data_IF_486411451631
#
_entry.id   IF_486411451631
#
_cell.length_a   1.000
_cell.length_b   1.000
_cell.length_c   1.000
_cell.angle_alpha   90.00
_cell.angle_beta   90.00
_cell.angle_gamma   90.00
#
_symmetry.space_group_name_H-M   'P 1'
#
loop_
_entity.id
_entity.type
_entity.pdbx_description
1 polymer ?
#
# COMPACT_ATOMS: atom_id res chain seq x y z
N UNK A 1 0.98 13.34 4.57
CA UNK A 1 1.38 14.46 3.96
C UNK A 1 0.91 16.14 4.25
N UNK A 2 -0.01 15.94 5.67
CA UNK A 2 -0.28 17.53 5.65
C UNK A 2 0.64 17.98 7.19
N UNK A 3 1.19 17.41 7.40
CA UNK A 3 2.23 17.88 8.44
C UNK A 3 4.02 18.34 7.86
N UNK A 4 4.21 17.29 6.92
CA UNK A 4 4.95 17.42 6.55
C UNK A 4 5.62 18.29 5.77
N UNK A 5 4.46 19.15 4.94
CA UNK A 5 4.94 20.30 3.95
C UNK A 5 5.67 21.51 4.88
N UNK A 6 4.24 21.78 6.65
CA UNK A 6 5.23 23.39 7.03
C UNK A 6 6.44 23.01 7.50
N UNK A 7 6.97 21.54 7.97
CA UNK A 7 8.19 21.42 8.38
C UNK A 7 9.15 21.24 7.49
N UNK A 8 8.86 21.09 6.26
CA UNK A 8 9.55 21.27 5.02
C UNK A 8 9.91 22.74 4.68
N UNK A 9 8.74 23.32 4.92
CA UNK A 9 9.31 24.40 4.02
C UNK A 9 9.58 25.57 5.24
N UNK A 10 9.80 25.23 6.52
CA UNK A 10 10.41 25.97 7.77
C UNK A 10 12.21 25.68 7.18
N UNK A 11 12.28 24.26 6.92
CA UNK A 11 13.74 23.37 6.73
C UNK A 11 14.42 24.56 5.74
N UNK A 12 13.70 24.79 4.44
CA UNK A 12 14.27 25.58 3.18
C UNK A 12 14.22 26.68 3.67
N UNK A 13 13.51 27.76 4.55
CA UNK A 13 14.18 28.91 5.10
C UNK A 13 15.58 28.68 5.74
N UNK A 14 15.62 27.70 6.49
CA UNK A 14 16.84 27.84 6.97
C UNK A 14 18.14 27.71 6.60
N UNK A 15 17.63 26.88 5.51
CA UNK A 15 18.68 25.88 4.01
C UNK A 15 19.44 27.53 3.49
N UNK A 16 18.22 28.11 3.04
CA UNK A 16 18.55 28.98 2.10
C UNK A 16 19.55 30.40 3.32
N UNK A 17 18.94 30.71 4.25
CA UNK A 17 19.76 31.67 5.33
C UNK A 17 21.04 31.18 5.21
N UNK A 18 20.93 29.71 5.56
CA UNK A 18 22.67 29.07 6.00
C UNK A 18 23.96 29.74 4.64
N UNK A 19 23.29 29.11 3.78
CA UNK A 19 23.35 29.11 1.75
C UNK A 19 23.72 30.48 1.63
N UNK A 20 22.74 31.74 1.75
CA UNK A 20 22.82 32.59 1.39
C UNK A 20 22.68 34.27 2.11
N UNK A 21 22.80 33.51 3.31
CA UNK A 21 22.98 34.52 4.53
C UNK A 21 24.31 35.46 4.28
N UNK A 22 25.23 35.16 4.04
CA UNK A 22 26.48 35.72 3.76
C UNK A 22 26.28 37.30 2.85
N UNK A 23 24.85 36.78 1.93
CA UNK A 23 24.50 37.79 0.97
C UNK A 23 24.48 39.55 1.52
N UNK A 24 23.57 38.92 2.78
CA UNK A 24 23.31 40.18 4.02
C UNK A 24 23.98 40.87 4.59
N UNK A 25 25.48 40.72 4.59
CA UNK A 25 26.72 41.11 5.35
C UNK A 25 27.33 41.89 4.61
N UNK A 26 27.81 43.14 4.96
CA UNK A 26 28.86 44.43 4.07
C UNK A 26 29.51 43.96 3.41
N UNK A 27 29.74 44.20 2.51
CA UNK A 27 31.26 44.00 1.55
C UNK A 27 32.52 44.63 2.43
N UNK A 28 33.26 43.29 3.19
CA UNK A 28 34.20 44.30 4.16
C UNK A 28 34.23 43.22 5.72
N UNK A 29 33.11 42.94 6.21
CA UNK A 29 33.39 42.27 7.00
C UNK A 29 34.19 41.14 7.57
N UNK A 30 34.91 40.59 8.39
CA UNK A 30 35.37 39.12 8.85
C UNK A 30 34.65 37.98 8.70
N UNK A 31 33.62 38.42 9.35
CA UNK A 31 32.43 36.85 9.23
C UNK A 31 31.90 36.75 8.12
N UNK A 32 31.56 37.90 7.12
CA UNK A 32 31.31 37.43 5.63
C UNK A 32 32.21 36.22 5.24
N UNK A 33 33.63 36.29 5.39
CA UNK A 33 34.41 35.40 4.75
C UNK A 33 34.49 33.68 5.63
N UNK A 34 34.27 33.84 7.14
CA UNK A 34 33.85 32.37 7.77
C UNK A 34 32.68 32.13 7.54
N UNK A 35 31.77 32.59 7.12
CA UNK A 35 30.16 32.45 6.44
C UNK A 35 30.15 32.34 4.91
N UNK A 36 30.82 32.45 4.12
CA UNK A 36 31.22 31.74 2.96
C UNK A 36 31.71 29.98 3.06
N UNK A 37 32.73 30.41 3.75
CA UNK A 37 33.55 29.05 4.14
C UNK A 37 32.31 27.96 4.64
N UNK A 38 31.71 28.30 5.73
CA UNK A 38 30.57 27.30 5.91
C UNK A 38 29.33 26.90 4.94
N UNK A 39 29.27 27.91 4.23
CA UNK A 39 28.10 27.77 2.78
C UNK A 39 28.76 26.70 2.31
N UNK A 40 29.98 27.07 2.38
CA UNK A 40 30.73 25.81 0.95
C UNK A 40 30.67 24.53 1.24
N UNK A 41 31.43 24.29 2.70
CA UNK A 41 30.80 23.36 3.43
C UNK A 41 29.89 22.62 3.10
N UNK A 42 29.34 22.92 3.56
CA UNK A 42 27.32 22.69 3.53
C UNK A 42 27.70 22.37 2.13
N UNK A 43 27.34 22.63 1.45
CA UNK A 43 26.82 22.52 -0.42
C UNK A 43 27.68 21.21 -0.21
N UNK A 44 29.57 21.26 -0.26
CA UNK A 44 30.35 20.24 -0.38
C UNK A 44 29.37 18.97 0.28
N UNK A 45 29.31 18.80 1.41
CA UNK A 45 28.89 17.74 2.02
C UNK A 45 27.45 16.97 1.75
N UNK A 46 26.60 17.89 1.33
CA UNK A 46 25.50 17.65 0.03
C UNK A 46 25.88 17.05 -0.81
N UNK A 47 26.79 17.57 -1.80
CA UNK A 47 27.31 16.54 -3.05
C UNK A 47 28.02 15.57 -2.83
N UNK A 48 29.08 15.38 -1.29
CA UNK A 48 29.27 14.36 -1.46
C UNK A 48 28.60 12.96 -0.90
N UNK A 49 27.20 13.40 -0.23
CA UNK A 49 26.21 12.63 0.35
C UNK A 49 25.07 12.01 -0.35
N UNK A 50 24.68 12.67 -1.95
CA UNK A 50 23.72 12.72 -2.84
C UNK A 50 23.83 11.82 -3.51
N UNK A 51 24.63 10.81 -3.67
CA UNK A 51 24.45 9.36 -4.11
C UNK A 51 23.86 8.64 -2.94
N UNK A 52 23.89 8.96 -1.57
CA UNK A 52 23.32 7.73 -0.80
C UNK A 52 21.92 8.31 -0.45
N UNK A 53 21.59 9.28 -1.01
CA UNK A 53 20.26 9.93 -0.66
C UNK A 53 19.81 9.30 -1.88
N UNK A 54 19.84 9.84 -3.38
CA UNK A 54 19.17 8.93 -4.15
C UNK A 54 19.13 7.30 -3.88
N UNK A 55 20.01 6.64 -3.68
CA UNK A 55 20.26 5.27 -3.57
C UNK A 55 18.93 4.71 -2.63
N UNK A 56 18.78 5.92 -1.89
CA UNK A 56 17.51 5.54 -0.27
C UNK A 56 16.34 5.94 -1.01
N UNK A 57 16.28 6.98 -2.04
CA UNK A 57 14.57 6.99 -2.19
C UNK A 57 14.61 6.46 -3.45
N UNK A 58 15.78 6.00 -4.29
CA UNK A 58 14.98 4.69 -5.31
C UNK A 58 14.72 3.55 -4.76
N UNK A 59 14.98 3.01 -3.94
CA UNK A 59 14.76 1.63 -3.43
C UNK A 59 13.42 1.77 -2.58
N UNK A 60 13.18 3.21 -1.89
CA UNK A 60 11.69 3.44 -1.58
C UNK A 60 10.91 3.44 -2.80
N UNK A 61 10.73 4.07 -3.81
CA UNK A 61 9.86 4.10 -5.02
C UNK A 61 10.33 3.11 -5.30
N UNK A 62 11.08 2.33 -5.75
CA UNK A 62 10.92 0.50 -5.84
C UNK A 62 9.36 -0.33 -5.13
N UNK A 63 10.24 -0.45 -3.90
CA UNK A 63 9.25 -0.90 -2.92
C UNK A 63 7.89 -0.11 -2.66
N UNK A 64 7.53 0.76 -3.16
CA UNK A 64 6.12 1.53 -3.28
C UNK A 64 5.18 1.19 -4.80
N UNK A 65 6.62 1.09 -5.31
CA UNK A 65 5.93 0.73 -6.88
C UNK A 65 5.55 -0.67 -6.79
N UNK A 66 5.71 -1.22 -6.52
CA UNK A 66 5.51 -3.27 -6.41
C UNK A 66 4.78 -2.97 -5.74
N UNK A 67 4.48 -2.73 -4.05
CA UNK A 67 3.31 -2.21 -3.16
C UNK A 67 1.99 -1.96 -3.80
N UNK A 68 2.20 -0.85 -4.43
CA UNK A 68 1.23 -0.24 -5.50
C UNK A 68 0.61 -1.58 -6.56
N UNK A 69 1.50 -1.71 -7.59
CA UNK A 69 1.56 -3.01 -7.99
C UNK A 69 0.23 -4.13 -7.45
N UNK A 70 0.66 -4.85 -6.65
CA UNK A 70 -0.43 -5.72 -5.99
C UNK A 70 -1.48 -5.37 -5.58
N UNK A 71 -1.39 -3.95 -4.90
CA UNK A 71 -2.65 -3.25 -4.21
C UNK A 71 -3.82 -3.26 -5.96
N UNK A 72 -3.55 -2.76 -6.87
CA UNK A 72 -4.20 -2.66 -8.17
C UNK A 72 -4.55 -4.22 -9.06
N UNK A 73 -3.78 -4.53 -9.13
CA UNK A 73 -4.09 -6.02 -9.51
C UNK A 73 -5.35 -6.47 -8.51
N UNK A 74 -5.18 -5.86 -7.30
CA UNK A 74 -6.85 -6.67 -5.96
C UNK A 74 -7.67 -6.09 -6.25
N UNK A 75 -7.10 -4.55 -6.95
CA UNK A 75 -8.61 -3.79 -7.52
C UNK A 75 -8.82 -4.08 -8.79
N UNK A 76 -8.27 -4.80 -9.68
CA UNK A 76 -8.22 -4.94 -10.65
C UNK A 76 -9.80 -6.27 -10.85
N UNK A 77 -9.13 -7.07 -10.50
CA UNK A 77 -10.02 -8.51 -9.76
C UNK A 77 -11.91 -8.17 -9.11
N UNK A 78 -11.60 -6.78 -8.54
CA UNK A 78 -13.07 -6.43 -8.17
C UNK A 78 -13.58 -5.87 -9.24
N UNK A 79 -13.11 -4.41 -9.76
CA UNK A 79 -13.46 -3.98 -11.01
C UNK A 79 -13.89 -5.14 -12.47
N UNK A 80 -13.32 -5.72 -12.89
CA UNK A 80 -13.49 -7.04 -13.65
C UNK A 80 -14.56 -7.51 -12.85
N UNK A 81 -15.22 -7.77 -12.24
CA UNK A 81 -16.41 -8.24 -11.07
C UNK A 81 -16.39 -9.69 -10.84
N UNK A 82 -14.88 -10.30 -10.37
CA UNK A 82 -14.67 -11.36 -9.67
C UNK A 82 -15.32 -11.81 -8.82
N UNK A 83 -15.67 -10.87 -7.91
CA UNK A 83 -16.33 -10.82 -6.68
C UNK A 83 -18.00 -10.87 -6.33
N UNK A 84 -18.69 -10.67 -7.61
CA UNK A 84 -19.95 -10.30 -7.61
C UNK A 84 -20.83 -11.47 -8.31
N UNK A 85 -22.36 -11.93 -7.79
CA UNK A 85 -23.09 -12.73 -8.81
C UNK A 85 -23.26 -11.96 -10.32
N UNK A 86 -23.28 -13.24 -11.34
CA UNK A 86 -23.55 -13.03 -12.64
C UNK A 86 -24.54 -12.37 -12.61
N UNK A 87 -24.46 -10.92 -13.05
CA UNK A 87 -25.35 -9.88 -13.93
C UNK A 87 -25.82 -9.08 -12.54
N UNK A 88 -25.30 -8.75 -11.43
CA UNK A 88 -25.66 -8.20 -10.35
C UNK A 88 -24.74 -7.47 -9.42
N UNK A 89 -25.10 -6.84 -8.55
CA UNK A 89 -23.62 -5.91 -7.28
C UNK A 89 -23.60 -6.39 -6.42
N UNK A 90 -24.37 -7.66 -6.50
CA UNK A 90 -24.43 -8.19 -4.72
C UNK A 90 -22.93 -9.42 -4.99
N UNK A 91 -22.19 -9.18 -3.77
CA UNK A 91 -21.39 -9.91 -3.70
C UNK A 91 -21.56 -11.40 -3.49
N UNK A 92 -21.12 -12.14 -4.39
CA UNK A 92 -21.39 -13.97 -4.46
C UNK A 92 -20.68 -14.57 -3.03
N UNK A 93 -21.61 -15.08 -2.49
CA UNK A 93 -20.79 -15.83 -1.16
C UNK A 93 -19.83 -15.56 -0.23
N UNK A 94 -20.56 -14.39 0.67
CA UNK A 94 -20.03 -14.23 1.79
C UNK A 94 -19.68 -15.74 2.54
N UNK A 95 -18.52 -15.59 3.85
CA UNK A 95 -17.46 -14.51 3.61
C UNK A 95 -16.43 -15.08 2.55
N UNK A 96 -15.92 -13.63 2.60
CA UNK A 96 -14.40 -13.50 1.69
C UNK A 96 -13.07 -13.99 2.44
N UNK A 97 -12.41 -14.97 2.81
CA UNK A 97 -11.21 -15.63 3.11
C UNK A 97 -10.27 -14.29 2.59
N UNK A 98 -9.34 -13.58 3.21
CA UNK A 98 -8.39 -13.18 2.75
C UNK A 98 -6.79 -13.21 3.64
N UNK A 99 -5.31 -13.43 2.90
CA UNK A 99 -4.25 -14.14 3.36
C UNK A 99 -3.93 -13.44 3.84
N UNK A 100 -4.44 -11.91 4.62
CA UNK A 100 -3.35 -11.23 5.72
C UNK A 100 -4.84 -10.02 6.10
N UNK A 101 -5.04 -9.53 7.34
CA UNK A 101 -5.98 -8.34 7.17
C UNK A 101 -6.04 -7.40 6.95
N UNK A 102 -4.32 -6.87 6.34
CA UNK A 102 -4.17 -5.59 5.64
C UNK A 102 -5.19 -5.87 4.27
N UNK A 103 -5.55 -6.82 3.70
CA UNK A 103 -6.56 -6.88 2.63
C UNK A 103 -8.24 -6.32 3.34
N UNK A 104 -8.33 -6.62 4.13
CA UNK A 104 -10.04 -6.76 4.97
C UNK A 104 -10.17 -5.38 5.22
N UNK A 105 -10.19 -4.21 5.66
CA UNK A 105 -10.55 -3.14 5.35
C UNK A 105 -10.57 -2.77 3.80
N UNK A 106 -9.99 -2.71 3.02
CA UNK A 106 -9.43 -2.28 1.79
C UNK A 106 -10.65 -2.87 0.63
N UNK A 107 -10.85 -4.42 1.07
CA UNK A 107 -11.78 -5.13 0.01
C UNK A 107 -13.27 -5.15 0.97
N UNK A 108 -13.50 -4.81 2.07
CA UNK A 108 -14.73 -4.66 2.63
C UNK A 108 -14.75 -3.29 1.72
N UNK A 109 -14.05 -2.00 1.80
CA UNK A 109 -14.14 -0.72 1.09
C UNK A 109 -14.83 -0.97 -0.49
N UNK A 110 -14.02 -1.54 -1.23
CA UNK A 110 -14.36 -1.61 -2.83
C UNK A 110 -15.49 -2.51 -3.12
N UNK A 111 -15.44 -3.95 -2.32
CA UNK A 111 -17.01 -4.03 -2.72
C UNK A 111 -17.89 -3.60 -1.77
N UNK A 112 -18.07 -2.65 -0.89
CA UNK A 112 -18.62 -2.22 0.12
C UNK A 112 -19.69 -2.54 1.09
N UNK A 113 -19.00 -3.88 1.33
CA UNK A 113 -19.45 -4.54 2.19
C UNK A 113 -19.44 -4.92 3.64
N UNK A 114 -19.75 -5.10 4.57
CA UNK A 114 -18.91 -5.12 6.39
C UNK A 114 -17.80 -5.56 6.31
N UNK A 115 -16.99 -5.07 7.10
CA UNK A 115 -15.44 -5.98 7.28
C UNK A 115 -15.68 -7.08 8.02
N UNK A 116 -16.58 -7.20 8.50
CA UNK A 116 -17.00 -8.60 9.14
C UNK A 116 -17.12 -9.66 8.53
N UNK A 117 -17.67 -9.41 7.64
CA UNK A 117 -17.87 -10.20 6.01
C UNK A 117 -16.28 -11.03 5.01
N UNK A 118 -15.26 -10.10 5.65
CA UNK A 118 -14.35 -10.23 5.55
C UNK A 118 -13.28 -10.91 6.45
N UNK A 119 -12.80 -12.37 6.27
CA UNK A 119 -12.07 -12.64 7.87
C UNK A 119 -10.48 -13.11 7.16
N UNK A 120 -9.78 -12.45 7.94
CA UNK A 120 -8.33 -12.78 7.67
C UNK A 120 -8.14 -14.18 7.97
N UNK A 121 -7.66 -15.27 7.70
CA UNK A 121 -7.37 -16.28 7.63
C UNK A 121 -6.29 -16.79 8.14
N UNK A 122 -5.04 -15.48 8.28
CA UNK A 122 -4.07 -15.82 9.04
C UNK A 122 -4.20 -15.26 10.96
N UNK A 123 -5.64 -14.92 10.99
CA UNK A 123 -6.13 -14.63 12.36
C UNK A 123 -6.95 -15.20 13.21
N UNK A 124 -7.65 -16.04 12.21
CA UNK A 124 -9.00 -16.52 12.35
C UNK A 124 -8.85 -17.78 11.55
N UNK A 125 -10.46 -18.65 12.57
CA UNK A 125 -10.04 -20.18 11.42
C UNK A 125 -11.17 -19.89 10.28
N UNK A 126 -10.18 -20.71 9.27
CA UNK A 126 -10.47 -20.58 7.81
C UNK A 126 -11.98 -20.92 7.47
N UNK A 127 -13.34 -20.38 6.93
CA UNK A 127 -14.61 -20.65 6.61
C UNK A 127 -14.73 -21.67 5.71
N UNK A 128 -15.40 -22.80 5.97
CA UNK A 128 -15.68 -23.54 4.64
C UNK A 128 -16.44 -23.85 3.60
N UNK A 129 -16.98 -22.72 2.78
CA UNK A 129 -17.59 -22.50 2.47
C UNK A 129 -17.57 -20.53 2.08
N UNK A 130 -17.49 -20.21 0.81
CA UNK A 130 -17.23 -18.62 0.48
C UNK A 130 -16.78 -18.40 -0.87
N UNK A 131 -15.78 -17.51 -0.53
CA UNK A 131 -14.59 -16.82 -1.27
C UNK A 131 -13.52 -17.04 -0.69
N UNK A 132 -12.59 -17.61 -1.05
CA UNK A 132 -10.77 -17.30 -0.70
C UNK A 132 -9.92 -16.46 -1.98
N UNK A 133 -9.27 -15.58 -1.08
CA UNK A 133 -8.18 -14.98 -2.07
C UNK A 133 -7.20 -15.47 -1.60
N UNK A 134 -6.04 -15.90 -2.48
CA UNK A 134 -4.49 -16.35 -2.46
C UNK A 134 -3.28 -15.23 -2.91
N UNK A 135 -2.25 -15.11 -3.05
CA UNK A 135 -1.25 -14.76 -3.69
C UNK A 135 -0.95 -16.09 -4.39
N UNK A 136 -0.62 -15.14 -5.71
CA UNK A 136 -0.26 -16.10 -7.13
C UNK A 136 1.21 -16.28 -7.18
N UNK A 137 1.86 -15.39 -6.41
CA UNK A 137 3.34 -15.29 -6.56
C UNK A 137 3.96 -15.15 -5.17
N UNK A 138 5.42 -15.56 -4.79
CA UNK A 138 5.85 -14.92 -4.00
C UNK A 138 6.01 -13.78 -3.75
N UNK A 139 6.49 -13.00 -4.90
CA UNK A 139 6.61 -11.59 -4.55
C UNK A 139 5.43 -10.73 -4.46
N UNK A 140 3.84 -11.47 -4.22
CA UNK A 140 2.90 -10.70 -4.00
C UNK A 140 2.93 -10.90 -2.41
N UNK A 141 3.73 -11.88 -1.62
CA UNK A 141 3.66 -12.07 -0.20
C UNK A 141 4.67 -11.36 0.16
N UNK A 142 5.72 -10.96 -0.30
CA UNK A 142 6.63 -10.01 0.32
C UNK A 142 5.96 -8.77 -0.04
N UNK A 143 5.73 -8.15 -1.28
CA UNK A 143 5.03 -7.05 -1.31
C UNK A 143 3.80 -6.45 -0.71
N UNK A 144 3.04 -7.06 -0.51
CA UNK A 144 1.62 -7.11 0.32
C UNK A 144 1.90 -6.93 1.62
N UNK A 145 2.78 -7.94 2.54
CA UNK A 145 3.07 -7.81 3.71
C UNK A 145 4.24 -6.77 4.31
N UNK A 146 4.29 -5.17 4.57
CA UNK A 146 5.14 -4.72 4.71
C UNK A 146 6.06 -5.39 6.33
N UNK A 147 5.10 -6.43 7.17
CA UNK A 147 6.20 -6.43 8.03
C UNK A 147 6.32 -7.87 8.14
N UNK A 148 7.73 -8.18 8.06
CA UNK A 148 7.93 -9.84 8.21
C UNK A 148 8.05 -9.98 10.05
N UNK A 149 7.67 -9.29 10.84
CA UNK A 149 7.44 -9.40 12.06
C UNK A 149 5.51 -9.56 12.52
N UNK A 150 4.85 -9.90 11.44
CA UNK A 150 3.93 -9.87 11.29
C UNK A 150 2.81 -11.46 12.12
N UNK A 151 3.13 -11.42 13.05
CA UNK A 151 2.41 -12.95 13.74
C UNK A 151 1.82 -14.03 13.02
N UNK A 152 0.69 -13.27 11.73
CA UNK A 152 -0.02 -13.74 11.41
C UNK A 152 0.51 -14.33 10.12
N UNK A 153 1.04 -15.45 9.81
CA UNK A 153 1.25 -16.39 8.45
C UNK A 153 0.42 -16.36 7.77
N UNK A 154 0.72 -15.88 6.49
CA UNK A 154 -0.31 -15.78 5.01
C UNK A 154 -0.53 -17.22 4.68
N UNK A 155 -1.95 -17.51 5.02
CA UNK A 155 -2.74 -18.56 4.14
C UNK A 155 -2.16 -18.70 2.62
N UNK A 156 -2.07 -19.81 2.11
CA UNK A 156 -1.59 -19.52 0.48
C UNK A 156 -2.24 -20.92 0.22
N UNK A 157 -2.83 -21.86 0.51
CA UNK A 157 -3.40 -22.78 -0.07
C UNK A 157 -4.85 -22.30 0.20
N UNK A 158 -5.38 -22.82 -0.69
CA UNK A 158 -6.92 -23.05 -0.69
C UNK A 158 -7.22 -24.21 0.40
N UNK A 159 -8.77 -23.96 1.13
CA UNK A 159 -9.13 -25.52 1.94
C UNK A 159 -9.89 -26.49 0.56
N UNK A 160 -9.73 -27.76 0.77
CA UNK A 160 -10.43 -28.89 0.06
C UNK A 160 -11.81 -28.63 -0.37
N UNK A 161 -11.83 -28.33 -1.54
CA UNK A 161 -13.60 -28.18 -2.48
C UNK A 161 -13.53 -27.12 -2.93
N UNK A 162 -12.69 -25.77 -2.47
CA UNK A 162 -12.58 -24.13 -3.46
C UNK A 162 -12.01 -24.69 -5.17
N UNK A 163 -12.40 -23.97 -5.61
CA UNK A 163 -12.37 -24.28 -7.10
C UNK A 163 -11.86 -22.44 -7.72
N UNK A 164 -10.68 -22.36 -8.41
CA UNK A 164 -10.40 -21.03 -8.99
C UNK A 164 -11.39 -20.47 -9.72
N UNK A 165 -11.91 -19.74 -9.32
CA UNK A 165 -12.79 -19.00 -10.53
C UNK A 165 -12.38 -17.23 -11.00
N UNK A 166 -11.37 -16.85 -11.12
CA UNK A 166 -10.49 -15.66 -11.42
C UNK A 166 -9.01 -15.72 -11.06
N UNK A 167 -8.33 -15.23 -11.98
CA UNK A 167 -6.87 -15.12 -11.59
C UNK A 167 -6.42 -13.51 -12.37
N UNK A 168 -5.41 -13.32 -11.93
CA UNK A 168 -4.12 -12.48 -12.41
C UNK A 168 -2.84 -12.60 -11.93
N UNK A 169 -2.08 -11.63 -12.45
CA UNK A 169 -0.90 -11.12 -12.38
C UNK A 169 -0.32 -11.89 -10.57
N UNK A 170 -0.90 -11.11 -9.54
CA UNK A 170 -0.81 -11.43 -8.15
C UNK A 170 -1.58 -11.82 -7.29
N UNK A 171 -2.75 -12.09 -7.68
CA UNK A 171 -3.73 -13.07 -6.67
C UNK A 171 -4.62 -14.15 -7.74
N UNK A 172 -5.11 -15.10 -7.08
CA UNK A 172 -5.80 -15.94 -7.33
C UNK A 172 -7.56 -16.02 -6.62
N UNK A 173 -8.31 -16.14 -7.33
CA UNK A 173 -9.85 -15.71 -6.42
C UNK A 173 -10.09 -17.57 -6.46
N UNK A 174 -10.64 -18.22 -5.50
CA UNK A 174 -11.06 -19.47 -5.43
C UNK A 174 -12.66 -19.60 -4.86
N UNK A 175 -13.57 -20.04 -5.48
CA UNK A 175 -14.68 -20.39 -4.58
C UNK A 175 -15.42 -21.60 -4.25
N UNK A 176 -15.94 -21.68 -3.35
CA UNK A 176 -16.68 -22.91 -2.51
C UNK A 176 -17.77 -22.63 -2.36
N UNK A 177 -18.45 -22.32 -3.62
CA UNK A 177 -20.22 -21.72 -3.22
C UNK A 177 -21.02 -23.36 -2.97
N UNK A 178 -21.78 -22.99 -2.59
CA UNK A 178 -23.15 -23.81 -2.42
C UNK A 178 -24.13 -22.84 -3.39
N UNK A 179 -24.66 -23.55 -4.29
CA UNK A 179 -26.02 -22.78 -5.61
C UNK A 179 -26.48 -22.29 -4.83
N UNK A 180 -26.58 -21.97 -3.47
CA UNK A 180 -27.30 -21.05 -2.51
C UNK A 180 -26.92 -20.36 -1.22
N UNK A 181 -25.63 -20.05 -1.59
CA UNK A 181 -24.69 -19.08 -0.66
C UNK A 181 -25.21 -18.24 -0.39
N UNK A 182 -25.29 -17.30 0.90
CA UNK A 182 -25.63 -16.07 1.04
C UNK A 182 -24.58 -15.12 0.32
N UNK A 183 -25.88 -14.23 -0.34
CA UNK A 183 -25.32 -13.12 -1.23
C UNK A 183 -25.59 -11.51 0.21
N UNK A 184 -24.29 -10.95 0.23
CA UNK A 184 -24.55 -9.76 0.61
C UNK A 184 -24.95 -8.53 -0.26
N UNK A 185 -25.97 -7.91 0.11
CA UNK A 185 -25.85 -6.82 -1.38
C UNK A 185 -24.76 -5.46 -0.73
N UNK A 186 -24.26 -5.13 -1.92
CA UNK A 186 -23.99 -4.00 -2.30
C UNK A 186 -25.36 -2.90 -2.25
N UNK A 187 -25.20 -1.73 -1.31
CA UNK A 187 -26.01 -0.88 -1.82
C UNK A 187 -25.36 0.04 -2.21
N UNK A 188 -26.59 0.00 -3.34
CA UNK A 188 -25.90 1.35 -4.74
C UNK A 188 -25.43 2.57 -3.61
N UNK A 189 -24.14 2.73 -4.10
CA UNK A 189 -23.82 4.08 -3.63
C UNK A 189 -23.93 4.81 -4.95
N UNK A 190 -25.17 5.60 -5.14
CA UNK A 190 -25.07 6.78 -5.88
C UNK A 190 -24.35 7.99 -5.06
N UNK A 191 -23.36 8.03 -5.91
CA UNK A 191 -22.23 8.73 -5.15
C UNK A 191 -22.82 10.28 -5.89
N UNK A 192 -22.53 11.53 -5.24
CA UNK A 192 -22.08 12.59 -5.62
C UNK A 192 -21.29 12.90 -6.72
#
# INVERSE_FOLDING_TARGET
PRYTMLAAAILFIFTAAAVLGWRLLEPGHRLRRVWQVAAAITVALWIIWLPNQYDLLSTVDQDLSDQALVERDLEDLVDDGAFYANGTDDVRCLPISAPNHRAVPRLAFWLDIKPTDVVSVAAEQQPRTGLFLAPAREFTIENFILDPGDETRTVTRPPSGFREVARNRSWILYSNCPTGGSTGNAPLSTGP
#
